data_IF_749660166290
#
_entry.id   IF_749660166290
#
_cell.length_a   1.000
_cell.length_b   1.000
_cell.length_c   1.000
_cell.angle_alpha   90.00
_cell.angle_beta   90.00
_cell.angle_gamma   90.00
#
_symmetry.space_group_name_H-M   'P 1'
#
loop_
_entity.id
_entity.type
_entity.pdbx_description
1 polymer ?
#
# COMPACT_ATOMS: atom_id res chain seq x y z
N UNK A 1 16.03 6.49 21.73
CA UNK A 1 15.27 7.02 20.81
C UNK A 1 14.76 6.39 19.65
N UNK A 2 13.24 5.73 19.30
CA UNK A 2 12.83 4.94 18.45
C UNK A 2 12.31 5.66 17.37
N UNK A 3 13.03 5.91 16.16
CA UNK A 3 13.20 6.10 15.20
C UNK A 3 12.04 5.48 14.39
N UNK A 4 10.68 5.53 14.58
CA UNK A 4 9.28 4.88 13.66
C UNK A 4 9.44 5.93 12.48
N UNK A 5 10.40 5.75 11.03
CA UNK A 5 9.29 6.58 10.08
C UNK A 5 8.03 6.39 9.91
N UNK A 6 7.20 7.25 9.11
CA UNK A 6 6.26 7.14 9.42
C UNK A 6 5.66 6.74 8.08
N UNK A 7 6.54 6.39 7.02
CA UNK A 7 6.80 6.47 5.61
C UNK A 7 5.92 5.23 5.35
N UNK A 8 6.06 4.43 5.96
CA UNK A 8 5.57 2.85 5.94
C UNK A 8 3.86 3.17 5.41
N UNK A 9 3.86 3.27 4.33
CA UNK A 9 2.15 3.25 3.62
C UNK A 9 1.62 1.76 4.00
N UNK A 10 0.00 2.26 4.86
CA UNK A 10 -0.50 0.87 5.59
C UNK A 10 -1.02 0.26 4.97
N UNK A 11 -0.89 -1.11 4.68
CA UNK A 11 -1.39 -2.36 3.80
C UNK A 11 -2.92 -1.96 3.89
N UNK A 12 -3.23 -2.44 2.68
CA UNK A 12 -4.55 -2.27 2.64
C UNK A 12 -5.70 -3.85 2.70
N UNK A 13 -6.72 -3.66 3.08
CA UNK A 13 -7.53 -4.81 3.06
C UNK A 13 -8.24 -4.87 2.04
N UNK A 14 -8.55 -6.04 1.25
CA UNK A 14 -9.08 -6.61 -0.19
C UNK A 14 -10.20 -6.51 0.55
N UNK A 15 -11.21 -5.83 -0.24
CA UNK A 15 -13.13 -5.81 0.23
C UNK A 15 -13.64 -7.50 -0.51
N UNK A 16 -12.90 -8.15 -1.66
CA UNK A 16 -13.75 -9.10 -2.13
C UNK A 16 -12.89 -10.21 -1.82
N UNK A 17 -11.79 -10.36 -1.07
CA UNK A 17 -11.24 -11.75 0.08
C UNK A 17 -10.53 -11.19 1.10
N UNK A 18 -10.74 -10.19 1.84
CA UNK A 18 -9.93 -10.45 2.99
C UNK A 18 -8.35 -10.08 3.15
N UNK A 19 -7.68 -10.15 1.90
CA UNK A 19 -6.16 -10.51 1.84
C UNK A 19 -5.71 -8.88 1.99
N UNK A 20 -4.44 -8.89 2.93
CA UNK A 20 -4.02 -7.67 3.45
C UNK A 20 -2.93 -7.75 1.88
N UNK A 21 -3.18 -6.32 1.33
CA UNK A 21 -2.05 -5.85 0.07
C UNK A 21 -1.26 -5.02 0.21
N UNK A 22 -0.29 -4.63 -0.13
CA UNK A 22 0.37 -3.34 -0.09
C UNK A 22 -0.15 -1.95 -0.61
N UNK A 23 0.05 -0.70 -0.03
CA UNK A 23 -0.49 0.42 -0.21
C UNK A 23 -0.48 0.86 -1.86
N UNK A 24 0.88 0.28 -2.56
CA UNK A 24 1.36 0.55 -3.87
C UNK A 24 1.05 -0.43 -4.52
N UNK A 25 -0.23 -1.34 -4.49
CA UNK A 25 -0.94 -2.50 -5.15
C UNK A 25 -2.22 -2.34 -6.01
N UNK A 26 -2.49 -2.00 -7.21
CA UNK A 26 -3.40 -1.55 -7.77
C UNK A 26 -4.28 -2.60 -7.69
N UNK A 27 -3.73 -3.91 -7.72
CA UNK A 27 -4.54 -5.35 -7.68
C UNK A 27 -4.15 -6.26 -6.53
N UNK A 28 -5.10 -6.71 -6.06
CA UNK A 28 -4.83 -7.74 -5.19
C UNK A 28 -4.17 -8.84 -5.07
N UNK A 29 -2.92 -9.42 -4.40
CA UNK A 29 -2.02 -10.51 -5.21
C UNK A 29 -2.63 -11.80 -5.32
N UNK A 30 -3.95 -12.11 -4.31
CA UNK A 30 -4.55 -13.30 -4.02
C UNK A 30 -5.71 -13.44 -5.18
N UNK A 31 -6.33 -12.35 -5.16
CA UNK A 31 -7.95 -12.64 -6.24
C UNK A 31 -7.66 -11.72 -7.43
N UNK A 32 -6.40 -11.14 -7.49
CA UNK A 32 -6.26 -10.24 -9.02
C UNK A 32 -7.66 -9.09 -8.87
N UNK A 33 -8.53 -8.73 -8.02
CA UNK A 33 -9.39 -7.84 -7.74
C UNK A 33 -8.84 -6.18 -7.91
N UNK A 34 -9.51 -5.65 -8.55
CA UNK A 34 -9.18 -3.99 -8.75
C UNK A 34 -9.19 -3.19 -7.26
N UNK A 35 -8.11 -3.11 -6.75
CA UNK A 35 -7.74 -2.20 -5.44
C UNK A 35 -7.84 -0.57 -5.78
N UNK A 36 -8.46 0.00 -5.35
CA UNK A 36 -9.11 1.49 -5.36
C UNK A 36 -7.97 2.03 -4.83
N UNK A 37 -7.06 2.62 -5.19
CA UNK A 37 -5.91 3.47 -5.02
C UNK A 37 -5.55 4.32 -5.53
N UNK A 38 -6.02 5.81 -5.30
CA UNK A 38 -5.62 6.70 -6.08
C UNK A 38 -3.96 6.76 -5.73
N UNK A 39 -3.12 7.06 -6.77
CA UNK A 39 -1.87 7.24 -6.61
C UNK A 39 -1.34 8.30 -6.16
N UNK A 40 -1.69 8.32 -4.76
CA UNK A 40 -0.52 9.54 -4.13
C UNK A 40 1.16 8.77 -4.31
N UNK A 41 1.42 9.81 -5.36
CA UNK A 41 2.56 10.17 -5.38
C UNK A 41 3.91 10.18 -4.64
N UNK A 42 4.59 9.80 -5.74
CA UNK A 42 6.55 9.98 -5.55
C UNK A 42 7.40 9.85 -4.91
N UNK A 43 8.12 9.08 -4.93
CA UNK A 43 9.51 9.69 -4.49
C UNK A 43 9.91 10.70 -4.06
N UNK A 44 10.54 11.03 -2.95
CA UNK A 44 12.06 11.31 -3.01
C UNK A 44 12.54 11.45 -1.48
N UNK A 45 14.18 11.03 -1.44
CA UNK A 45 15.07 11.89 -1.18
C UNK A 45 16.30 11.50 -1.41
N UNK A 46 17.21 11.95 -2.12
CA UNK A 46 18.18 12.06 -2.63
C UNK A 46 19.21 12.52 -1.50
N UNK A 47 20.01 11.84 -1.00
CA UNK A 47 21.29 12.58 -1.09
C UNK A 47 22.19 11.32 -0.06
#
# INVERSE_FOLDING_TARGET
MCFRPPSAQKPVKCPQCGALNPAISKKCIKCKTELEKEPESKAENKD
#
